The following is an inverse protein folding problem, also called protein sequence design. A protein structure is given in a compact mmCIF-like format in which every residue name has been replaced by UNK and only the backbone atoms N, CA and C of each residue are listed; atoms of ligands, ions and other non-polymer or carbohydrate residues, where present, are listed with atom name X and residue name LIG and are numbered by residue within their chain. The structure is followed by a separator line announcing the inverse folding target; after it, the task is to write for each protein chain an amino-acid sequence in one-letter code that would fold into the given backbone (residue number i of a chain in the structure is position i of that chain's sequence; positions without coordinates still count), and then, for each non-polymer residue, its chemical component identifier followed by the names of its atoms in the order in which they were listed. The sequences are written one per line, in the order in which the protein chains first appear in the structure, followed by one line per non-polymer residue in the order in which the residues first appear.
data_IF_408284480206
#
_entry.id   IF_408284480206
#
_cell.length_a   1.000
_cell.length_b   1.000
_cell.length_c   1.000
_cell.angle_alpha   90.00
_cell.angle_beta   90.00
_cell.angle_gamma   90.00
#
_symmetry.space_group_name_H-M   'P 1'
#
loop_
_entity.id
_entity.type
_entity.pdbx_description
1 polymer ?
#
# COMPACT_ATOMS: atom_id res chain seq x y z
N UNK A 1 66.77 9.93 27.53
CA UNK A 1 65.18 10.40 27.42
C UNK A 1 65.45 11.68 25.90
N UNK A 2 65.38 11.64 24.88
CA UNK A 2 64.97 12.54 23.92
C UNK A 2 64.29 11.21 22.74
N UNK A 3 62.85 12.28 22.40
CA UNK A 3 62.40 12.77 21.19
C UNK A 3 61.36 11.45 20.51
N UNK A 4 60.59 11.40 20.03
CA UNK A 4 59.45 11.84 18.88
C UNK A 4 60.01 10.63 17.71
N UNK A 5 58.62 11.16 16.85
CA UNK A 5 58.47 10.24 15.25
C UNK A 5 58.09 8.59 15.32
N UNK A 6 56.59 8.38 15.12
CA UNK A 6 55.75 8.59 14.08
C UNK A 6 55.92 7.43 13.23
N UNK A 7 55.16 6.53 12.98
CA UNK A 7 54.22 6.41 11.55
C UNK A 7 53.21 5.37 11.74
N UNK A 8 51.87 6.54 11.39
CA UNK A 8 51.01 6.07 10.93
C UNK A 8 50.88 5.28 9.34
N UNK A 9 50.17 4.22 9.18
CA UNK A 9 49.94 3.96 7.68
C UNK A 9 48.30 3.90 7.96
N UNK A 10 47.86 4.72 7.44
CA UNK A 10 46.75 4.86 7.11
C UNK A 10 46.47 5.53 6.01
N UNK A 11 46.49 5.38 4.85
CA UNK A 11 46.51 5.90 3.63
C UNK A 11 46.16 4.54 2.91
N UNK A 12 45.21 4.92 1.87
CA UNK A 12 44.53 4.04 0.89
C UNK A 12 42.93 3.45 0.68
N UNK A 13 42.10 4.41 1.42
CA UNK A 13 40.48 3.89 1.39
C UNK A 13 39.46 5.36 1.07
N UNK A 14 40.05 6.44 1.20
CA UNK A 14 39.17 7.59 0.99
C UNK A 14 39.46 7.90 -0.26
N UNK A 15 39.84 7.25 -1.49
CA UNK A 15 40.00 7.95 -2.75
C UNK A 15 38.82 7.08 -3.93
N UNK A 16 38.37 6.21 -3.42
CA UNK A 16 37.21 5.54 -4.72
C UNK A 16 35.84 5.71 -4.32
N UNK A 17 35.48 6.80 -3.14
CA UNK A 17 33.96 7.05 -3.47
C UNK A 17 33.33 8.44 -3.60
N UNK A 18 34.74 8.86 -4.66
CA UNK A 18 33.85 10.53 -5.29
C UNK A 18 33.45 10.50 -6.67
N UNK A 19 33.28 8.97 -7.60
CA UNK A 19 33.32 9.38 -8.54
C UNK A 19 31.63 9.25 -8.84
N UNK A 20 30.58 9.37 -8.14
CA UNK A 20 29.38 8.69 -8.55
C UNK A 20 28.75 9.90 -8.18
N UNK A 21 28.74 11.13 -7.42
CA UNK A 21 28.16 12.15 -7.03
C UNK A 21 27.69 13.10 -8.20
N UNK A 22 26.34 12.99 -8.74
CA UNK A 22 26.17 13.83 -10.51
C UNK A 22 25.66 15.37 -9.64
N UNK A 23 26.37 16.13 -10.67
CA UNK A 23 26.28 17.74 -10.59
C UNK A 23 24.56 17.91 -10.30
N UNK A 24 24.52 19.01 -9.38
CA UNK A 24 23.42 19.11 -8.97
C UNK A 24 22.84 20.52 -10.54
N UNK A 25 21.83 19.95 -10.81
CA UNK A 25 21.45 20.99 -12.00
C UNK A 25 19.97 21.73 -12.10
N UNK A 26 20.31 22.96 -12.20
CA UNK A 26 19.03 24.07 -11.92
C UNK A 26 17.73 22.82 -11.80
N UNK A 27 17.65 22.20 -12.86
CA UNK A 27 16.07 21.74 -12.78
C UNK A 27 15.78 20.75 -11.49
N UNK A 28 16.64 20.01 -11.45
CA UNK A 28 16.93 18.94 -9.94
C UNK A 28 17.12 19.68 -8.73
N UNK A 29 17.45 21.22 -8.59
CA UNK A 29 17.40 22.26 -7.60
C UNK A 29 15.98 22.58 -7.55
N UNK A 30 14.96 23.03 -8.84
CA UNK A 30 14.04 23.47 -8.55
C UNK A 30 13.15 21.92 -8.13
N UNK A 31 13.25 21.34 -8.96
CA UNK A 31 12.41 20.41 -8.56
C UNK A 31 12.09 19.43 -6.77
N UNK A 32 13.06 19.88 -6.54
CA UNK A 32 13.22 19.57 -4.86
C UNK A 32 12.89 20.84 -4.06
N UNK A 33 12.80 22.26 -4.87
CA UNK A 33 12.29 23.08 -4.05
C UNK A 33 10.53 23.21 -3.97
N UNK A 34 10.26 22.72 -5.65
CA UNK A 34 9.14 22.57 -5.51
C UNK A 34 8.16 21.52 -5.27
N UNK A 35 9.03 20.65 -4.56
CA UNK A 35 8.35 19.01 -4.08
C UNK A 35 7.66 18.20 -5.29
N UNK A 36 8.43 18.04 -6.55
CA UNK A 36 7.53 17.82 -8.03
C UNK A 36 7.82 16.10 -7.40
N UNK A 37 7.02 15.25 -7.70
CA UNK A 37 6.52 14.03 -7.64
C UNK A 37 7.23 13.37 -8.84
N UNK A 38 7.27 14.17 -10.03
CA UNK A 38 7.35 13.27 -11.40
C UNK A 38 9.08 13.27 -11.41
N UNK A 39 9.94 13.94 -10.27
CA UNK A 39 11.49 13.03 -10.45
C UNK A 39 11.21 12.16 -9.15
N UNK A 40 10.37 11.66 -8.48
CA UNK A 40 10.68 11.25 -7.59
C UNK A 40 11.78 9.40 -7.84
N UNK A 41 11.54 8.80 -9.03
CA UNK A 41 12.55 7.75 -9.25
C UNK A 41 13.35 8.39 -10.38
N UNK A 42 13.65 9.77 -10.73
CA UNK A 42 14.62 10.11 -11.36
C UNK A 42 15.99 10.12 -10.32
N UNK A 43 15.78 10.77 -9.69
CA UNK A 43 17.02 11.14 -8.96
C UNK A 43 16.83 11.04 -7.28
N UNK A 44 17.64 10.25 -6.06
CA UNK A 44 17.69 10.75 -4.97
C UNK A 44 18.52 12.30 -3.97
N UNK A 45 18.36 13.21 -3.47
CA UNK A 45 18.89 14.23 -2.85
C UNK A 45 19.72 14.03 -1.18
N UNK A 46 20.64 14.24 -0.75
CA UNK A 46 20.94 13.83 0.34
C UNK A 46 21.43 15.35 0.78
N UNK A 47 21.50 15.50 2.03
CA UNK A 47 22.19 16.53 2.86
C UNK A 47 23.19 16.36 3.80
N UNK A 48 24.53 16.80 3.06
CA UNK A 48 25.35 16.60 3.91
C UNK A 48 25.83 16.64 5.38
N UNK A 49 25.14 18.10 5.88
CA UNK A 49 24.86 18.53 7.17
C UNK A 49 24.12 17.82 8.20
N UNK A 50 23.47 16.85 7.40
CA UNK A 50 22.28 16.08 8.53
C UNK A 50 22.60 14.34 8.47
N UNK A 51 23.33 13.89 7.34
CA UNK A 51 23.88 12.78 6.61
C UNK A 51 22.37 11.68 6.57
N UNK A 52 21.27 12.73 5.84
CA UNK A 52 19.98 12.57 5.57
C UNK A 52 19.54 12.62 3.92
N UNK A 53 19.56 10.92 3.02
CA UNK A 53 18.75 11.18 2.24
C UNK A 53 17.02 11.04 1.76
N UNK A 54 16.95 11.73 0.88
CA UNK A 54 15.11 12.20 0.26
C UNK A 54 14.92 11.97 -0.86
N UNK A 55 13.79 11.54 -1.31
CA UNK A 55 12.70 11.71 -2.90
C UNK A 55 12.55 13.05 -2.92
N UNK A 56 12.95 13.84 -3.73
CA UNK A 56 12.26 15.09 -4.31
C UNK A 56 11.15 15.77 -3.83
N UNK A 57 10.12 14.86 -3.42
CA UNK A 57 8.77 15.64 -2.61
C UNK A 57 8.84 15.15 -1.68
N UNK A 58 10.13 15.34 -0.68
CA UNK A 58 10.10 15.51 0.20
C UNK A 58 9.97 16.82 0.98
N UNK A 59 8.51 16.52 2.08
CA UNK A 59 8.35 17.90 2.79
C UNK A 59 8.96 18.03 4.31
N UNK A 60 9.73 17.77 3.61
CA UNK A 60 11.03 18.34 5.06
C UNK A 60 11.52 20.01 4.68
N UNK A 61 11.92 20.64 5.68
CA UNK A 61 12.15 21.97 5.55
C UNK A 61 13.68 21.87 4.21
N UNK A 62 13.63 22.57 3.25
CA UNK A 62 14.12 22.81 2.22
C UNK A 62 15.63 23.15 2.67
N UNK A 63 16.83 22.36 2.37
CA UNK A 63 17.91 22.59 2.48
C UNK A 63 19.27 23.48 1.48
N UNK A 64 20.25 24.11 1.97
CA UNK A 64 20.90 24.90 1.57
C UNK A 64 21.61 24.29 0.41
N UNK A 65 21.52 25.07 -0.90
CA UNK A 65 21.60 24.19 -2.49
C UNK A 65 23.46 23.64 -2.06
N UNK A 66 24.15 24.43 -0.82
CA UNK A 66 25.68 23.93 -1.03
C UNK A 66 25.83 22.42 -0.28
N UNK A 67 24.73 22.15 0.31
CA UNK A 67 24.86 21.06 1.54
C UNK A 67 24.12 19.83 0.78
N UNK A 68 23.97 19.83 -0.45
CA UNK A 68 23.20 18.73 -1.21
C UNK A 68 24.14 18.41 -2.37
N UNK A 69 23.57 17.10 -1.97
CA UNK A 69 23.99 16.02 -2.90
C UNK A 69 23.46 15.17 -3.96
N UNK A 70 23.65 14.88 -5.29
CA UNK A 70 22.15 13.88 -5.62
C UNK A 70 22.81 12.73 -6.22
N UNK A 71 21.98 11.74 -5.82
CA UNK A 71 22.23 10.23 -5.91
C UNK A 71 21.36 9.62 -7.54
N UNK A 72 21.13 8.95 -8.72
CA UNK A 72 20.47 8.43 -9.04
C UNK A 72 19.45 7.25 -8.86
N UNK A 73 20.23 7.00 -7.55
CA UNK A 73 19.42 5.65 -6.87
C UNK A 73 19.89 5.83 -5.28
N UNK A 74 18.87 4.88 -4.56
CA UNK A 74 18.92 4.75 -3.31
C UNK A 74 20.14 4.29 -2.50
N UNK A 75 20.29 2.85 -3.40
CA UNK A 75 21.55 2.05 -3.00
C UNK A 75 22.89 2.81 -3.41
N UNK A 76 23.54 3.82 -3.83
CA UNK A 76 24.33 4.83 -3.75
C UNK A 76 24.27 5.69 -2.66
N UNK A 77 22.98 5.94 -2.30
CA UNK A 77 23.17 6.94 -0.93
C UNK A 77 23.16 6.23 0.30
N UNK A 78 22.99 4.67 0.02
CA UNK A 78 23.10 4.24 1.46
C UNK A 78 24.63 3.69 1.43
N UNK A 79 25.27 3.44 0.29
CA UNK A 79 26.57 3.25 -0.03
C UNK A 79 27.75 4.21 0.29
N UNK A 80 26.93 5.14 -0.13
CA UNK A 80 27.76 6.68 0.74
C UNK A 80 27.63 6.97 2.09
N UNK A 81 27.10 6.29 2.92
CA UNK A 81 26.72 6.06 4.55
C UNK A 81 25.38 7.35 4.32
N UNK A 82 24.69 7.55 3.88
CA UNK A 82 23.48 8.50 3.99
C UNK A 82 22.32 7.68 4.45
N UNK A 83 21.27 8.29 5.47
CA UNK A 83 20.38 7.43 6.02
C UNK A 83 19.32 7.50 5.47
N UNK A 84 18.53 6.74 5.16
CA UNK A 84 16.84 6.86 4.37
C UNK A 84 16.16 7.91 5.52
N UNK A 85 15.71 9.15 4.77
CA UNK A 85 14.81 10.00 5.47
C UNK A 85 13.34 9.45 6.25
N UNK A 86 12.91 8.89 6.78
CA UNK A 86 11.73 8.93 8.06
C UNK A 86 10.65 9.32 7.41
N UNK A 87 10.84 10.23 6.86
CA UNK A 87 9.33 11.34 7.06
C UNK A 87 8.99 10.55 5.16
N UNK A 88 10.06 10.36 3.88
CA UNK A 88 9.47 10.34 2.66
C UNK A 88 10.04 9.31 2.33
N UNK A 89 10.56 8.25 3.15
CA UNK A 89 10.83 6.67 3.03
C UNK A 89 11.27 6.26 1.88
N UNK A 90 12.65 7.00 1.55
CA UNK A 90 12.92 6.68 -0.05
C UNK A 90 13.49 5.41 -0.65
N UNK A 91 13.75 4.61 0.38
CA UNK A 91 13.87 3.36 0.39
C UNK A 91 12.55 2.57 0.11
N UNK A 92 11.44 2.92 0.76
CA UNK A 92 10.71 2.10 0.47
C UNK A 92 10.07 1.68 -0.84
N UNK A 93 9.92 0.09 -0.99
CA UNK A 93 9.77 -0.49 -1.89
C UNK A 93 8.22 -0.53 -2.39
N UNK A 94 7.77 0.57 -2.35
CA UNK A 94 6.21 0.99 -2.30
C UNK A 94 5.88 0.31 -4.39
N UNK A 95 5.34 -0.81 -4.50
CA UNK A 95 4.48 -0.93 -5.65
C UNK A 95 3.47 0.61 -6.01
N UNK A 96 3.56 0.64 -7.27
CA UNK A 96 2.47 1.88 -7.25
C UNK A 96 1.25 2.14 -6.51
N UNK A 97 0.82 3.04 -6.18
CA UNK A 97 -0.53 2.59 -5.30
C UNK A 97 -1.78 1.56 -6.08
N UNK A 98 -1.76 1.74 -7.36
CA UNK A 98 -2.74 0.79 -8.24
C UNK A 98 -2.61 -0.38 -8.33
N UNK A 99 -1.22 -0.77 -8.44
CA UNK A 99 -0.92 -2.38 -8.27
C UNK A 99 -0.86 -2.74 -6.84
N UNK A 100 -0.84 -1.77 -6.16
CA UNK A 100 -0.87 -2.23 -4.52
C UNK A 100 -1.93 -2.55 -4.22
N UNK A 101 -3.03 -1.75 -4.66
CA UNK A 101 -4.88 -2.05 -4.87
C UNK A 101 -5.30 -2.79 -4.98
N UNK A 102 -4.43 -3.37 -6.00
CA UNK A 102 -5.03 -4.58 -7.40
C UNK A 102 -4.64 -5.72 -6.28
N UNK A 103 -3.46 -5.97 -5.66
CA UNK A 103 -2.99 -7.25 -4.86
C UNK A 103 -3.73 -7.21 -4.25
N UNK A 104 -4.29 -5.89 -3.22
CA UNK A 104 -5.05 -6.78 -1.75
C UNK A 104 -6.40 -6.58 -2.19
N UNK A 105 -6.91 -6.39 -3.40
CA UNK A 105 -8.04 -6.40 -4.14
C UNK A 105 -8.27 -8.16 -4.45
N UNK A 106 -7.37 -8.62 -5.25
CA UNK A 106 -6.91 -10.09 -5.48
C UNK A 106 -6.89 -11.29 -4.26
N UNK A 107 -6.63 -10.52 -3.05
CA UNK A 107 -6.32 -11.20 -2.01
C UNK A 107 -7.48 -11.31 -1.27
N UNK A 108 -8.12 -10.45 -0.79
CA UNK A 108 -9.66 -10.67 -0.47
C UNK A 108 -10.38 -10.79 -1.62
N UNK A 109 -10.44 -11.66 -2.83
CA UNK A 109 -11.33 -12.14 -3.50
C UNK A 109 -11.30 -13.68 -3.37
N UNK A 110 -10.24 -14.13 -2.94
CA UNK A 110 -9.37 -15.50 -3.02
C UNK A 110 -9.38 -15.80 -1.34
N UNK A 111 -9.90 -14.74 -0.46
CA UNK A 111 -9.77 -14.93 0.78
C UNK A 111 -10.76 -14.66 1.88
N UNK A 112 -12.10 -13.90 1.37
CA UNK A 112 -13.06 -13.37 1.58
C UNK A 112 -13.73 -13.90 2.78
N UNK A 113 -13.52 -15.58 3.07
CA UNK A 113 -14.23 -16.20 3.63
C UNK A 113 -13.48 -16.01 5.50
N UNK A 114 -12.30 -15.88 5.27
CA UNK A 114 -11.40 -15.78 6.45
C UNK A 114 -11.48 -14.50 7.32
N UNK A 115 -10.74 -14.15 8.32
CA UNK A 115 -10.62 -13.51 9.12
C UNK A 115 -9.91 -12.56 8.71
N UNK A 116 -10.13 -11.39 7.85
CA UNK A 116 -9.17 -10.85 7.09
C UNK A 116 -9.15 -9.05 8.11
N UNK A 117 -8.23 -8.60 8.70
CA UNK A 117 -8.36 -7.86 9.35
C UNK A 117 -6.92 -6.33 8.27
N UNK A 118 -7.68 -5.30 8.77
CA UNK A 118 -6.73 -3.86 7.84
C UNK A 118 -5.13 -4.56 8.30
N UNK A 119 -4.76 -5.00 9.51
CA UNK A 119 -3.04 -5.46 9.67
C UNK A 119 -2.49 -6.15 8.85
N UNK A 120 -3.61 -7.68 8.57
CA UNK A 120 -3.40 -8.42 7.72
C UNK A 120 -3.37 -8.01 6.42
N UNK A 121 -4.12 -7.19 5.88
CA UNK A 121 -4.05 -6.99 4.88
C UNK A 121 -2.97 -6.03 4.27
N UNK A 122 -2.26 -4.98 5.34
CA UNK A 122 -1.00 -4.03 5.14
C UNK A 122 -0.07 -5.07 4.91
N UNK A 123 0.42 -5.94 6.07
CA UNK A 123 1.28 -7.20 5.89
C UNK A 123 1.81 -7.59 5.06
N UNK A 124 0.73 -8.03 3.93
CA UNK A 124 0.86 -8.39 2.96
C UNK A 124 1.72 -7.99 1.66
N UNK A 125 1.25 -6.94 1.84
CA UNK A 125 1.24 -5.69 0.59
C UNK A 125 2.68 -4.76 1.22
N UNK A 126 3.14 -5.11 2.65
CA UNK A 126 4.47 -4.22 3.01
C UNK A 126 4.41 -2.72 3.62
N UNK A 127 2.95 -2.41 3.30
CA UNK A 127 2.46 -0.95 3.93
C UNK A 127 2.10 -1.01 5.01
N UNK A 128 1.52 0.45 5.21
CA UNK A 128 1.27 0.71 6.84
C UNK A 128 -0.37 0.37 6.85
N UNK A 129 -1.28 0.00 7.43
CA UNK A 129 -2.71 -0.07 7.61
C UNK A 129 -3.68 1.14 7.74
N UNK A 130 -3.03 2.23 7.82
CA UNK A 130 -3.31 3.54 7.99
C UNK A 130 -3.68 4.51 6.42
N UNK A 131 -2.31 4.16 5.80
CA UNK A 131 -1.77 4.13 4.49
C UNK A 131 -2.73 3.62 3.48
N UNK A 132 -2.97 2.03 3.74
CA UNK A 132 -4.02 1.24 3.07
C UNK A 132 -5.34 1.40 2.91
N UNK A 133 -5.70 1.82 4.03
CA UNK A 133 -7.12 1.93 4.10
C UNK A 133 -7.32 3.41 3.48
N UNK A 134 -6.33 4.59 3.25
CA UNK A 134 -6.59 5.65 2.81
C UNK A 134 -6.63 5.36 0.88
N UNK A 135 -5.78 4.63 0.43
CA UNK A 135 -5.25 4.35 -0.74
C UNK A 135 -5.88 3.53 -1.41
N UNK A 136 -6.38 2.67 -0.32
CA UNK A 136 -7.63 1.47 -1.11
C UNK A 136 -8.98 2.34 -0.80
N UNK A 137 -8.96 3.19 -0.10
CA UNK A 137 -10.56 4.28 -0.33
C UNK A 137 -10.26 4.81 -1.79
N UNK A 138 -9.10 5.41 -1.44
CA UNK A 138 -9.25 6.72 -2.53
C UNK A 138 -9.41 6.02 -4.24
N UNK A 139 -8.89 4.67 -4.44
CA UNK A 139 -8.83 3.71 -5.92
C UNK A 139 -10.26 3.75 -5.67
N UNK A 140 -10.47 2.79 -5.18
CA UNK A 140 -11.74 1.90 -5.09
C UNK A 140 -13.00 2.64 -4.74
N UNK A 141 -12.92 3.68 -4.38
CA UNK A 141 -14.29 4.53 -3.76
C UNK A 141 -14.90 3.97 -2.47
N UNK A 142 -14.32 2.81 -2.07
CA UNK A 142 -14.84 2.49 -0.63
C UNK A 142 -13.42 1.91 0.08
N UNK A 143 -14.04 1.39 1.64
CA UNK A 143 -13.47 1.10 2.37
C UNK A 143 -12.69 -0.33 2.00
N UNK A 144 -11.66 -0.79 2.51
CA UNK A 144 -11.45 -2.68 2.23
C UNK A 144 -12.69 -3.37 2.80
N UNK A 145 -13.34 -2.61 4.49
CA UNK A 145 -14.08 -3.49 5.27
C UNK A 145 -15.50 -3.36 4.19
N UNK A 146 -15.85 -2.34 3.59
CA UNK A 146 -16.55 -2.44 2.54
C UNK A 146 -16.94 -3.28 1.35
N UNK A 147 -15.38 -3.41 1.18
CA UNK A 147 -15.35 -4.05 -0.03
C UNK A 147 -15.72 -5.58 0.43
N UNK A 148 -15.12 -5.98 1.31
CA UNK A 148 -15.10 -7.50 2.06
C UNK A 148 -16.45 -7.44 2.45
N UNK A 149 -17.20 -6.80 2.85
CA UNK A 149 -18.47 -7.45 2.83
C UNK A 149 -19.41 -6.95 1.80
N UNK A 150 -18.67 -6.50 0.45
CA UNK A 150 -20.08 -6.61 -1.14
C UNK A 150 -19.42 -7.80 -1.17
N UNK A 151 -18.31 -8.37 -1.08
CA UNK A 151 -17.83 -9.61 -1.67
C UNK A 151 -18.48 -11.56 -1.30
N UNK A 152 -18.55 -10.71 0.07
CA UNK A 152 -19.52 -11.75 1.11
C UNK A 152 -20.95 -11.91 0.53
N UNK A 153 -21.54 -10.75 0.32
CA UNK A 153 -22.79 -10.59 -0.07
C UNK A 153 -22.81 -10.98 -1.17
N UNK A 154 -22.62 -10.76 -2.20
CA UNK A 154 -22.72 -10.95 -3.27
C UNK A 154 -21.99 -13.22 -3.30
N UNK A 155 -21.22 -13.00 -3.00
CA UNK A 155 -21.06 -14.69 -2.69
C UNK A 155 -22.46 -15.50 -2.00
N UNK A 156 -22.46 -14.47 -0.83
CA UNK A 156 -24.29 -15.29 -0.26
C UNK A 156 -25.24 -15.09 -1.26
N UNK A 157 -25.53 -14.26 -2.01
CA UNK A 157 -26.61 -14.16 -3.38
C UNK A 157 -26.31 -15.51 -3.61
N UNK A 158 -25.62 -16.12 -4.64
CA UNK A 158 -24.98 -17.26 -5.40
C UNK A 158 -25.37 -18.87 -4.52
N UNK A 159 -25.21 -18.49 -3.19
CA UNK A 159 -25.51 -19.52 -2.28
C UNK A 159 -26.81 -19.99 -1.73
N UNK A 160 -27.45 -18.35 -1.76
CA UNK A 160 -29.40 -18.57 -1.80
C UNK A 160 -29.85 -19.09 -3.04
N UNK A 161 -29.35 -18.61 -3.92
CA UNK A 161 -30.21 -19.37 -5.26
C UNK A 161 -29.58 -20.75 -5.38
N UNK A 162 -28.53 -21.16 -5.64
CA UNK A 162 -27.78 -22.39 -5.98
C UNK A 162 -27.75 -23.58 -4.98
N UNK A 163 -28.43 -23.06 -3.72
CA UNK A 163 -28.44 -24.32 -2.93
C UNK A 163 -30.11 -23.96 -1.73
N UNK A 164 -30.09 -24.94 -0.85
CA UNK A 164 -31.07 -25.22 0.50
C UNK A 164 -30.67 -24.59 1.80
N UNK A 165 -29.00 -24.36 1.82
CA UNK A 165 -29.15 -24.06 3.11
C UNK A 165 -29.38 -23.21 4.18
N UNK A 166 -29.58 -23.07 5.32
CA UNK A 166 -29.62 -22.83 6.10
C UNK A 166 -29.30 -21.16 6.21
N UNK A 167 -29.60 -20.17 6.30
CA UNK A 167 -28.87 -18.79 6.42
C UNK A 167 -28.37 -18.90 7.31
N UNK A 168 -28.34 -19.51 8.40
CA UNK A 168 -27.10 -18.87 9.84
C UNK A 168 -25.62 -20.18 9.06
N UNK A 169 -25.67 -21.13 8.20
CA UNK A 169 -24.72 -22.08 7.26
C UNK A 169 -23.87 -21.10 6.26
N UNK A 170 -25.09 -20.44 5.73
CA UNK A 170 -24.51 -19.28 3.92
C UNK A 170 -23.46 -18.57 5.03
N UNK A 171 -24.21 -17.82 5.91
CA UNK A 171 -23.58 -16.94 6.31
C UNK A 171 -22.28 -17.26 7.51
N UNK A 172 -22.08 -18.39 7.70
CA UNK A 172 -20.93 -18.96 8.12
C UNK A 172 -19.84 -19.37 6.93
N UNK A 173 -20.17 -20.00 5.57
CA UNK A 173 -19.61 -20.03 4.52
C UNK A 173 -18.89 -18.92 3.53
N UNK A 174 -19.57 -17.78 3.94
CA UNK A 174 -19.17 -16.10 3.24
C UNK A 174 -18.40 -15.73 4.46
N UNK A 175 -18.02 -16.30 5.86
CA UNK A 175 -16.79 -15.55 6.23
C UNK A 175 -17.84 -14.73 7.84
N UNK A 176 -19.12 -14.56 7.73
CA UNK A 176 -19.93 -13.95 8.79
C UNK A 176 -20.82 -14.68 9.38
N UNK A 177 -19.64 -15.29 11.05
CA UNK A 177 -19.97 -15.55 11.98
C UNK A 177 -21.16 -15.50 12.84
N UNK A 178 -21.38 -14.00 12.46
CA UNK A 178 -22.86 -13.49 13.11
C UNK A 178 -23.52 -13.66 12.14
N UNK A 179 -25.03 -14.58 12.28
CA UNK A 179 -25.93 -14.40 11.64
C UNK A 179 -26.90 -13.00 11.56
N UNK A 180 -27.40 -12.81 13.15
CA UNK A 180 -28.32 -11.14 12.80
C UNK A 180 -27.05 -10.47 12.43
N UNK A 181 -25.90 -10.18 12.08
CA UNK A 181 -25.37 -9.04 11.82
C UNK A 181 -25.20 -9.48 9.72
N UNK A 182 -24.81 -10.60 9.37
CA UNK A 182 -25.17 -10.77 8.27
C UNK A 182 -26.14 -10.64 7.66
N UNK A 183 -27.62 -11.11 8.41
CA UNK A 183 -29.41 -10.87 8.10
C UNK A 183 -29.12 -9.29 7.46
N UNK A 184 -28.70 -8.09 8.53
CA UNK A 184 -28.99 -6.86 8.76
C UNK A 184 -27.94 -6.05 7.63
N UNK A 185 -27.02 -6.68 7.33
CA UNK A 185 -25.84 -6.33 6.59
C UNK A 185 -26.37 -6.51 5.07
N UNK A 186 -26.84 -7.90 4.54
CA UNK A 186 -27.41 -7.89 3.90
C UNK A 186 -28.73 -7.29 2.96
N UNK A 187 -29.36 -7.07 4.06
CA UNK A 187 -31.08 -6.42 3.59
C UNK A 187 -30.59 -4.67 3.43
N UNK A 188 -28.98 -4.46 4.03
CA UNK A 188 -28.83 -3.21 4.20
C UNK A 188 -28.21 -2.78 2.53
N UNK A 189 -27.74 -3.57 2.26
CA UNK A 189 -26.63 -4.04 0.78
C UNK A 189 -27.31 -4.41 -0.49
N UNK A 190 -28.75 -5.18 -0.04
CA UNK A 190 -29.98 -5.52 -1.28
C UNK A 190 -31.17 -4.94 -1.16
N UNK A 191 -31.58 -4.47 -0.27
CA UNK A 191 -33.04 -4.07 0.13
C UNK A 191 -33.66 -5.23 0.87
N UNK A 192 -33.41 -6.13 1.01
CA UNK A 192 -34.45 -7.49 1.29
C UNK A 192 -33.43 -8.26 2.60
N UNK A 193 -34.20 -9.10 2.97
CA UNK A 193 -34.03 -10.05 3.81
C UNK A 193 -33.12 -11.25 2.73
N UNK A 194 -32.18 -12.34 3.38
CA UNK A 194 -31.89 -13.19 3.08
C UNK A 194 -32.88 -14.39 2.71
N UNK A 195 -33.97 -14.26 3.18
CA UNK A 195 -34.88 -15.56 3.34
C UNK A 195 -35.83 -15.14 2.19
N UNK A 196 -35.69 -13.99 2.28
CA UNK A 196 -37.13 -12.64 1.29
C UNK A 196 -36.04 -12.71 -0.12
N UNK A 197 -35.28 -12.63 -0.47
CA UNK A 197 -34.44 -13.02 -1.53
C UNK A 197 -34.46 -14.09 -1.84
N UNK A 198 -34.57 -14.95 -1.34
CA UNK A 198 -34.18 -16.44 -1.58
C UNK A 198 -35.62 -16.63 -2.71
N UNK A 199 -36.62 -16.79 -1.64
CA UNK A 199 -38.06 -16.86 -1.94
C UNK A 199 -38.79 -15.89 -3.29
N UNK A 200 -38.07 -14.76 -3.68
CA UNK A 200 -38.45 -14.11 -4.55
C UNK A 200 -37.92 -14.67 -5.86
N UNK A 201 -36.25 -14.85 -6.09
CA UNK A 201 -35.81 -15.89 -6.85
C UNK A 201 -36.24 -16.90 -7.13
N UNK A 202 -36.68 -17.97 -6.44
CA UNK A 202 -37.51 -19.21 -6.69
C UNK A 202 -38.67 -18.71 -6.96
N UNK A 203 -39.27 -17.71 -7.25
CA UNK A 203 -40.31 -17.17 -7.68
C UNK A 203 -40.29 -16.91 -9.20
N UNK A 204 -39.49 -15.95 -9.59
CA UNK A 204 -39.00 -15.85 -10.53
C UNK A 204 -38.44 -16.42 -11.89
N UNK A 205 -37.81 -18.09 -11.09
CA UNK A 205 -37.53 -18.99 -11.80
C UNK A 205 -38.46 -19.70 -12.22
N UNK A 206 -39.45 -20.31 -11.36
CA UNK A 206 -40.88 -20.69 -11.71
C UNK A 206 -41.80 -19.69 -12.65
N UNK A 207 -41.41 -18.40 -12.59
CA UNK A 207 -42.18 -17.50 -14.02
C UNK A 207 -41.76 -17.88 -14.98
N UNK A 208 -40.48 -17.61 -15.41
CA UNK A 208 -40.03 -18.10 -16.23
C UNK A 208 -39.87 -19.32 -17.38
N UNK A 209 -39.88 -20.48 -15.98
CA UNK A 209 -40.05 -21.79 -16.87
C UNK A 209 -41.63 -22.26 -17.28
N UNK A 210 -42.76 -21.33 -16.38
CA UNK A 210 -44.22 -21.57 -17.25
C UNK A 210 -44.16 -20.47 -18.20
N UNK A 211 -43.30 -19.74 -19.05
CA UNK A 211 -43.88 -19.45 -20.23
C UNK A 211 -42.52 -19.84 -21.42
N UNK A 212 -42.14 -20.89 -21.06
CA UNK A 212 -41.32 -21.22 -22.00
C UNK A 212 -42.25 -22.92 -22.51
#
# INVERSE_FOLDING_TARGET
MPDRITNGQKESHDHRILNDVEMITDDKWQAIINNDTAYNNQFFYAVKSTGIFCKPSCKSRVPKKENVCIFPNAEQALRANFRPCKRCKPTNENLPDSEWVDLITEYIDKNFTEKLTLESLANICHGSPYHMHRTFKKIKGMTPVEYIQQVRVHAAKKYLIQTNKAVGDIAICVGMANTPYFITLFKKKTGQTPAQFRQMSKMEEKYNENKE
#
